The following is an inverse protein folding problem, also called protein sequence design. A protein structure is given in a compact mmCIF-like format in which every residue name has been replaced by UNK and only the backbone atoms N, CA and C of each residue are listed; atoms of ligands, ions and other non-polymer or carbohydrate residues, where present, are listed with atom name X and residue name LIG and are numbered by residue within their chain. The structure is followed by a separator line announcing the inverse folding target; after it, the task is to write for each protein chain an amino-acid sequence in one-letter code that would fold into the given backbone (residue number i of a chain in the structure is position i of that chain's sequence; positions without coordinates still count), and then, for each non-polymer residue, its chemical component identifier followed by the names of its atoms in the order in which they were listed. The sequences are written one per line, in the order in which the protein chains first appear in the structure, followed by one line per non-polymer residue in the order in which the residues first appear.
data_IF_768841462921
#
_entry.id   IF_768841462921
#
_cell.length_a   1.000
_cell.length_b   1.000
_cell.length_c   1.000
_cell.angle_alpha   90.00
_cell.angle_beta   90.00
_cell.angle_gamma   90.00
#
_symmetry.space_group_name_H-M   'P 1'
#
loop_
_entity.id
_entity.type
_entity.pdbx_description
1 polymer ?
#
# COMPACT_ATOMS: atom_id res chain seq x y z
N UNK A 1 -10.86 16.82 24.95
CA UNK A 1 -10.46 16.56 23.68
C UNK A 1 -9.88 15.08 23.94
N UNK A 2 -10.14 14.98 22.28
CA UNK A 2 -10.00 13.31 22.09
C UNK A 2 -8.30 13.01 22.23
N UNK A 3 -7.67 11.63 22.69
CA UNK A 3 -6.66 11.23 22.71
C UNK A 3 -6.21 10.83 21.55
N UNK A 4 -4.98 10.88 21.07
CA UNK A 4 -4.49 10.14 19.75
C UNK A 4 -4.19 8.97 19.79
N UNK A 5 -5.04 7.83 18.83
CA UNK A 5 -5.35 6.50 18.70
C UNK A 5 -4.63 6.06 17.88
N UNK A 6 -3.99 5.32 17.84
CA UNK A 6 -3.11 4.42 16.87
C UNK A 6 -3.98 2.74 16.68
N UNK A 7 -4.57 2.69 15.42
CA UNK A 7 -5.14 1.47 14.81
C UNK A 7 -4.27 0.42 14.21
N UNK A 8 -3.58 -0.40 14.65
CA UNK A 8 -2.97 -1.74 14.21
C UNK A 8 -4.03 -2.85 13.21
N UNK A 9 -3.69 -3.23 12.51
CA UNK A 9 -4.83 -4.10 11.91
C UNK A 9 -3.73 -5.48 10.98
N UNK A 10 -3.79 -6.54 12.00
CA UNK A 10 -2.88 -7.47 11.73
C UNK A 10 -3.76 -8.61 10.57
N UNK A 11 -3.26 -8.92 9.96
CA UNK A 11 -3.64 -10.41 8.99
C UNK A 11 -2.64 -11.65 8.66
N UNK A 12 -3.48 -12.93 8.63
CA UNK A 12 -2.47 -13.69 8.13
C UNK A 12 -1.48 -14.08 7.17
N UNK A 13 -1.36 -15.04 7.16
CA UNK A 13 -0.46 -15.76 5.52
C UNK A 13 -1.60 -15.68 4.37
N UNK A 14 -3.09 -15.50 4.43
CA UNK A 14 -3.72 -15.86 3.32
C UNK A 14 -4.54 -14.38 3.22
N UNK A 15 -4.21 -13.10 4.04
CA UNK A 15 -4.81 -11.58 4.19
C UNK A 15 -5.72 -11.56 4.56
N UNK A 16 -6.24 -12.73 5.36
CA UNK A 16 -7.20 -12.43 6.27
C UNK A 16 -7.21 -11.51 8.08
N UNK A 17 -8.13 -10.69 8.36
CA UNK A 17 -7.80 -9.86 9.22
C UNK A 17 -8.44 -10.98 10.59
N UNK A 18 -6.87 -10.93 11.12
CA UNK A 18 -7.24 -11.52 12.42
C UNK A 18 -6.94 -10.50 13.70
N UNK A 19 -6.82 -9.94 13.95
CA UNK A 19 -6.65 -8.53 15.03
C UNK A 19 -6.62 -7.67 14.65
N UNK A 20 -7.27 -6.71 14.95
CA UNK A 20 -7.85 -5.12 15.24
C UNK A 20 -7.52 -4.52 16.46
N UNK A 21 -6.51 -3.61 16.59
CA UNK A 21 -5.95 -3.55 17.86
C UNK A 21 -5.80 -2.27 18.12
N UNK A 22 -6.64 -1.17 19.13
CA UNK A 22 -7.22 0.62 19.18
C UNK A 22 -5.85 0.57 20.34
N UNK A 23 -4.53 1.24 19.78
CA UNK A 23 -4.17 1.79 21.35
C UNK A 23 -4.29 3.14 21.43
N UNK A 24 -4.29 3.95 22.65
CA UNK A 24 -4.35 5.05 23.12
C UNK A 24 -2.47 5.74 22.81
N UNK A 25 -2.27 6.68 22.13
CA UNK A 25 -1.11 6.99 21.91
C UNK A 25 -0.62 8.14 22.89
N UNK A 26 -0.03 7.86 24.70
CA UNK A 26 0.41 8.39 25.07
C UNK A 26 1.87 9.09 24.27
N UNK A 27 1.56 10.14 24.11
CA UNK A 27 2.58 11.28 23.52
C UNK A 27 2.87 12.01 25.40
N UNK A 28 4.14 10.77 25.70
CA UNK A 28 5.02 10.93 26.82
C UNK A 28 5.97 10.12 27.48
N UNK A 29 7.42 10.32 27.42
CA UNK A 29 8.25 9.86 27.85
C UNK A 29 7.96 9.64 29.65
N UNK A 30 8.68 8.48 29.96
CA UNK A 30 8.64 8.08 31.44
C UNK A 30 9.85 7.87 31.73
N UNK A 31 10.66 8.93 32.21
CA UNK A 31 12.26 8.60 32.68
C UNK A 31 12.13 7.68 33.78
N UNK A 32 12.41 6.50 33.21
CA UNK A 32 12.92 5.37 34.25
C UNK A 32 14.23 5.07 34.01
N UNK A 33 15.32 5.00 34.65
CA UNK A 33 16.99 5.27 34.81
C UNK A 33 17.54 3.85 33.60
N UNK A 34 17.05 3.39 32.66
CA UNK A 34 17.54 2.58 31.77
C UNK A 34 16.61 3.06 30.23
N UNK A 35 15.97 4.13 30.31
CA UNK A 35 15.20 4.45 28.79
C UNK A 35 14.14 4.66 28.68
N UNK A 36 13.27 5.18 28.06
CA UNK A 36 11.68 5.85 27.94
C UNK A 36 11.37 4.07 27.80
N UNK A 37 10.77 3.37 28.30
CA UNK A 37 9.97 2.07 28.32
C UNK A 37 8.90 2.59 28.24
N UNK A 38 7.77 1.97 26.89
CA UNK A 38 6.14 2.51 26.90
C UNK A 38 5.91 1.80 28.08
N UNK A 39 4.89 2.09 28.80
CA UNK A 39 3.75 2.17 29.80
C UNK A 39 2.96 0.94 28.72
N UNK A 40 3.35 0.13 29.20
CA UNK A 40 1.85 -0.89 28.94
C UNK A 40 0.51 -0.96 29.98
N UNK A 41 -0.20 0.14 29.47
CA UNK A 41 -1.24 -0.01 30.44
C UNK A 41 -2.72 -1.04 30.04
N UNK A 42 -3.23 -1.46 30.82
CA UNK A 42 -4.13 -2.38 30.92
C UNK A 42 -5.17 -2.57 29.52
N UNK A 43 -5.47 -3.60 28.69
CA UNK A 43 -5.97 -3.96 27.57
C UNK A 43 -7.35 -4.37 28.32
N UNK A 44 -8.25 -3.27 28.28
CA UNK A 44 -9.27 -3.05 28.34
C UNK A 44 -10.73 -2.71 27.26
N UNK A 45 -10.05 -2.51 25.98
CA UNK A 45 -11.35 -2.32 24.66
C UNK A 45 -10.89 -3.09 23.73
N UNK A 46 -10.71 -4.12 23.82
CA UNK A 46 -10.76 -5.09 22.88
C UNK A 46 -12.54 -5.43 22.63
N UNK A 47 -13.09 -5.21 21.68
CA UNK A 47 -14.47 -5.42 21.39
C UNK A 47 -14.14 -7.01 20.92
N UNK A 48 -15.01 -8.01 21.83
CA UNK A 48 -14.34 -9.27 21.54
C UNK A 48 -15.80 -9.34 20.12
N UNK A 49 -14.86 -10.45 19.19
CA UNK A 49 -15.63 -10.90 17.77
C UNK A 49 -17.22 -11.22 18.15
N UNK A 50 -17.57 -11.80 18.89
CA UNK A 50 -19.31 -12.22 19.03
C UNK A 50 -20.11 -10.74 19.78
N UNK A 51 -19.50 -9.69 19.59
CA UNK A 51 -19.80 -8.46 19.74
C UNK A 51 -19.70 -7.45 18.43
N UNK A 52 -19.35 -8.33 17.46
CA UNK A 52 -19.27 -7.69 15.87
C UNK A 52 -20.25 -8.37 15.48
N UNK A 53 -21.61 -7.24 15.22
CA UNK A 53 -22.72 -7.91 14.27
C UNK A 53 -22.14 -8.56 12.34
N UNK A 54 -23.23 -9.54 12.41
CA UNK A 54 -22.98 -10.29 11.24
C UNK A 54 -22.92 -9.88 9.94
N UNK A 55 -23.54 -8.17 10.13
CA UNK A 55 -23.92 -7.45 9.28
C UNK A 55 -22.46 -6.23 8.68
N UNK A 56 -21.58 -6.05 9.73
CA UNK A 56 -20.65 -5.23 9.70
C UNK A 56 -19.47 -6.59 9.62
N UNK A 57 -19.59 -7.39 9.88
CA UNK A 57 -17.81 -8.42 9.28
C UNK A 57 -18.35 -8.92 7.72
N UNK A 58 -19.57 -8.04 7.16
CA UNK A 58 -19.99 -8.71 5.93
C UNK A 58 -19.60 -7.33 4.86
N UNK A 59 -20.27 -6.21 5.58
CA UNK A 59 -20.18 -5.22 5.33
C UNK A 59 -18.61 -4.75 5.08
N UNK A 60 -17.57 -5.21 5.76
CA UNK A 60 -15.89 -5.12 5.65
C UNK A 60 -15.35 -6.06 4.95
N UNK A 61 -15.99 -7.16 4.46
CA UNK A 61 -15.57 -8.15 3.50
C UNK A 61 -16.05 -7.50 2.09
N UNK A 62 -17.11 -7.26 2.18
CA UNK A 62 -17.42 -6.61 0.43
C UNK A 62 -17.03 -5.49 0.15
N UNK A 63 -16.42 -4.77 1.00
CA UNK A 63 -15.16 -3.64 1.02
C UNK A 63 -14.06 -3.87 0.79
N UNK A 64 -13.78 -4.82 1.27
CA UNK A 64 -12.59 -4.93 0.53
C UNK A 64 -12.34 -6.16 -0.53
N UNK A 65 -13.31 -6.68 -0.66
CA UNK A 65 -13.44 -7.65 -2.05
C UNK A 65 -13.54 -6.37 -3.28
N UNK A 66 -14.54 -5.22 -3.04
CA UNK A 66 -14.15 -3.85 -3.90
C UNK A 66 -12.86 -3.33 -4.34
N UNK A 67 -11.90 -2.97 -3.42
CA UNK A 67 -10.60 -2.62 -3.18
C UNK A 67 -9.71 -3.64 -3.87
N UNK A 68 -9.71 -4.68 -3.77
CA UNK A 68 -8.97 -5.89 -4.74
C UNK A 68 -9.05 -5.77 -6.03
N UNK A 69 -10.44 -5.91 -6.54
CA UNK A 69 -10.98 -5.39 -8.19
C UNK A 69 -10.71 -4.09 -8.36
N UNK A 70 -10.48 -3.26 -7.84
CA UNK A 70 -9.77 -1.99 -8.01
C UNK A 70 -8.28 -1.90 -8.03
N UNK A 71 -7.76 -2.49 -7.31
CA UNK A 71 -6.00 -2.73 -7.30
C UNK A 71 -5.62 -3.50 -8.49
N UNK A 72 -6.37 -4.18 -9.07
CA UNK A 72 -6.11 -5.31 -9.51
C UNK A 72 -6.06 -4.20 -11.60
N UNK A 73 -7.34 -3.97 -11.36
CA UNK A 73 -7.32 -2.87 -12.50
C UNK A 73 -6.43 -1.94 -12.44
N UNK A 74 -5.84 -1.15 -12.02
CA UNK A 74 -4.97 -0.29 -11.11
C UNK A 74 -3.67 -0.95 -11.76
N UNK A 75 -3.15 -2.04 -11.33
CA UNK A 75 -2.01 -2.41 -11.84
C UNK A 75 -2.23 -2.84 -13.16
N UNK A 76 -3.01 -3.19 -13.76
CA UNK A 76 -3.30 -3.14 -15.13
C UNK A 76 -2.99 -2.38 -16.15
N UNK A 77 -3.73 -0.91 -15.44
CA UNK A 77 -3.41 0.24 -15.91
C UNK A 77 -1.81 0.63 -16.33
N UNK A 78 -1.42 0.65 -14.92
CA UNK A 78 0.14 1.14 -14.99
C UNK A 78 0.89 0.10 -16.14
N UNK A 79 0.91 -1.06 -15.88
CA UNK A 79 1.68 -1.73 -16.82
C UNK A 79 1.25 -1.75 -18.61
N UNK A 80 -0.21 -1.25 -18.91
CA UNK A 80 -0.51 -0.94 -19.64
C UNK A 80 0.20 0.93 -20.34
N UNK A 81 0.53 1.46 -19.14
CA UNK A 81 1.24 2.58 -19.71
C UNK A 81 2.89 2.53 -19.57
N UNK A 82 3.27 1.85 -18.81
CA UNK A 82 5.00 1.49 -19.09
C UNK A 82 5.12 1.01 -20.29
N UNK A 83 4.39 -0.41 -20.81
CA UNK A 83 3.95 -1.13 -22.25
C UNK A 83 4.63 0.46 -23.09
N UNK A 84 3.66 1.01 -23.32
CA UNK A 84 3.05 2.46 -24.31
C UNK A 84 4.74 3.21 -24.41
N UNK A 85 5.07 3.71 -22.87
CA UNK A 85 6.66 4.64 -22.99
C UNK A 85 7.38 3.79 -23.54
N UNK A 86 7.69 2.28 -23.15
CA UNK A 86 8.72 1.57 -23.55
C UNK A 86 8.88 1.34 -25.34
N UNK A 87 7.60 1.58 -25.71
CA UNK A 87 7.26 1.01 -27.17
C UNK A 87 7.55 2.25 -27.63
N UNK A 88 7.03 3.62 -27.08
CA UNK A 88 7.30 5.04 -27.58
C UNK A 88 9.17 5.35 -27.71
N UNK A 89 9.61 4.72 -26.66
CA UNK A 89 11.41 4.70 -26.73
C UNK A 89 12.06 3.91 -27.32
N UNK A 90 11.44 2.63 -27.99
CA UNK A 90 12.15 2.00 -28.49
C UNK A 90 12.01 2.38 -30.14
N UNK A 91 10.77 3.08 -30.41
CA UNK A 91 10.49 3.55 -31.79
C UNK A 91 11.38 5.17 -31.98
N UNK A 92 11.41 5.58 -30.80
CA UNK A 92 12.52 7.18 -30.92
C UNK A 92 14.03 6.40 -31.34
N UNK A 93 14.20 4.94 -30.60
CA UNK A 93 15.83 4.76 -31.22
C UNK A 93 16.00 4.39 -32.00
N UNK A 94 14.99 4.03 -32.88
CA UNK A 94 15.24 2.96 -34.28
C UNK A 94 15.05 4.09 -35.10
N UNK A 95 14.73 5.24 -34.51
CA UNK A 95 14.52 6.42 -35.68
C UNK A 95 15.54 7.53 -35.79
N UNK A 96 16.41 6.97 -34.38
CA UNK A 96 17.77 8.10 -33.96
C UNK A 96 18.71 7.20 -34.94
N UNK A 97 18.70 5.59 -34.65
CA UNK A 97 19.29 4.75 -36.01
C UNK A 97 19.43 4.59 -37.32
N UNK A 98 18.51 5.00 -37.83
CA UNK A 98 17.96 5.13 -38.69
C UNK A 98 18.54 6.69 -39.36
N UNK A 99 18.09 7.86 -38.97
CA UNK A 99 19.14 9.24 -38.71
C UNK A 99 20.61 9.13 -39.00
N UNK A 100 20.91 8.14 -37.84
CA UNK A 100 22.50 8.03 -37.75
C UNK A 100 23.41 7.12 -39.19
N UNK A 101 22.34 6.74 -39.90
CA UNK A 101 22.64 5.28 -41.11
C UNK A 101 22.71 6.19 -41.89
N UNK A 102 21.60 7.34 -42.21
CA UNK A 102 21.43 8.22 -43.30
C UNK A 102 22.87 9.09 -43.45
N UNK A 103 23.17 9.71 -42.24
CA UNK A 103 24.32 10.09 -41.74
C UNK A 103 25.14 9.98 -42.39
N UNK A 104 25.29 9.06 -42.28
CA UNK A 104 26.95 8.18 -42.72
C UNK A 104 26.44 7.74 -44.39
N UNK A 105 25.39 7.47 -44.74
CA UNK A 105 25.38 7.25 -46.42
C UNK A 105 26.04 8.46 -46.84
N UNK A 106 25.21 9.59 -45.92
CA UNK A 106 25.67 11.05 -46.84
C UNK A 106 26.94 11.27 -46.73
N UNK A 107 27.34 11.39 -45.98
CA UNK A 107 29.28 11.80 -45.60
C UNK A 107 30.03 10.90 -46.76
N UNK A 108 30.00 9.36 -47.36
CA UNK A 108 30.67 8.61 -48.16
C UNK A 108 30.51 8.95 -49.44
N UNK A 109 29.74 10.18 -49.73
CA UNK A 109 29.29 9.97 -51.24
C UNK A 109 30.07 10.83 -51.76
#
# INVERSE_FOLDING_TARGET
MSRPQQTIITYDAVGEVTTVEHRVVLTGTVNFGDGPKSVEEDRRDAVRGDQISSATVVAAKDLLDAFEVDLAAERQRVATAAQAEADRVAALALQAQADADKRQSDADE
#
